data_IF_164421750071
#
_entry.id   IF_164421750071
#
_cell.length_a   1.000
_cell.length_b   1.000
_cell.length_c   1.000
_cell.angle_alpha   90.00
_cell.angle_beta   90.00
_cell.angle_gamma   90.00
#
_symmetry.space_group_name_H-M   'P 1'
#
loop_
_entity.id
_entity.type
_entity.pdbx_description
1 polymer ?
#
# COMPACT_ATOMS: atom_id res chain seq x y z
N UNK A 1 -51.95 -34.92 -54.26
CA UNK A 1 -50.71 -35.09 -53.98
C UNK A 1 -50.37 -33.55 -54.43
N UNK A 2 -49.86 -32.31 -53.93
CA UNK A 2 -49.62 -31.14 -53.94
C UNK A 2 -49.37 -30.11 -52.52
N UNK A 3 -47.88 -29.98 -52.62
CA UNK A 3 -47.26 -29.92 -51.23
C UNK A 3 -47.57 -28.78 -50.40
N UNK A 4 -47.48 -29.07 -49.12
CA UNK A 4 -47.78 -28.05 -48.04
C UNK A 4 -46.45 -26.99 -47.51
N UNK A 5 -46.21 -26.05 -47.93
CA UNK A 5 -45.01 -25.37 -47.81
C UNK A 5 -45.30 -24.29 -46.40
N UNK A 6 -44.38 -25.33 -45.26
CA UNK A 6 -44.65 -24.59 -44.11
C UNK A 6 -43.53 -23.66 -43.98
N UNK A 7 -43.36 -22.56 -43.76
CA UNK A 7 -42.57 -20.94 -43.62
C UNK A 7 -42.21 -20.98 -42.08
N UNK A 8 -41.12 -21.76 -42.05
CA UNK A 8 -40.18 -21.21 -40.69
C UNK A 8 -39.75 -20.44 -40.92
N UNK A 9 -39.58 -19.38 -40.09
CA UNK A 9 -38.34 -18.14 -39.57
C UNK A 9 -39.27 -17.22 -38.42
N UNK A 10 -39.24 -17.67 -37.36
CA UNK A 10 -39.35 -16.27 -36.12
C UNK A 10 -38.22 -16.92 -35.08
N UNK A 11 -37.31 -16.04 -35.44
CA UNK A 11 -35.82 -16.44 -34.57
C UNK A 11 -35.44 -15.15 -34.38
N UNK A 12 -36.37 -14.16 -33.13
CA UNK A 12 -35.79 -12.99 -32.52
C UNK A 12 -35.97 -12.78 -31.28
N UNK A 13 -34.68 -13.58 -30.34
CA UNK A 13 -34.05 -13.25 -29.32
C UNK A 13 -34.32 -13.16 -28.41
N UNK A 14 -33.65 -13.37 -27.38
CA UNK A 14 -33.53 -13.86 -26.22
C UNK A 14 -32.16 -13.13 -26.13
N UNK A 15 -31.30 -11.84 -25.21
CA UNK A 15 -31.22 -12.48 -23.99
C UNK A 15 -30.45 -10.67 -23.61
N UNK A 16 -31.40 -10.25 -22.68
CA UNK A 16 -30.98 -9.10 -21.70
C UNK A 16 -29.87 -9.90 -20.66
N UNK A 17 -28.89 -8.46 -20.75
CA UNK A 17 -28.25 -8.07 -19.36
C UNK A 17 -27.11 -8.78 -19.00
N UNK A 18 -26.01 -8.92 -19.47
CA UNK A 18 -24.41 -8.80 -19.17
C UNK A 18 -23.93 -7.42 -18.64
N UNK A 19 -24.41 -7.24 -17.80
CA UNK A 19 -23.77 -6.13 -16.81
C UNK A 19 -21.79 -7.00 -16.19
N UNK A 20 -21.17 -7.11 -16.94
CA UNK A 20 -19.70 -7.50 -16.36
C UNK A 20 -19.24 -6.23 -15.44
N UNK A 21 -19.48 -6.75 -13.95
CA UNK A 21 -18.96 -6.06 -13.17
C UNK A 21 -17.38 -5.87 -13.17
N UNK A 22 -16.63 -4.96 -13.69
CA UNK A 22 -15.00 -4.49 -14.11
C UNK A 22 -14.84 -3.99 -12.51
N UNK A 23 -14.97 -4.39 -11.39
CA UNK A 23 -14.72 -4.36 -10.21
C UNK A 23 -12.75 -4.29 -9.78
N UNK A 24 -12.20 -3.99 -10.56
CA UNK A 24 -10.31 -3.52 -10.49
C UNK A 24 -10.08 -2.80 -8.97
N UNK A 25 -9.41 -3.57 -8.14
CA UNK A 25 -8.78 -3.49 -7.16
C UNK A 25 -7.84 -2.45 -7.88
N UNK A 26 -7.47 -1.32 -7.04
CA UNK A 26 -6.30 -0.15 -6.84
C UNK A 26 -5.09 -0.82 -6.97
N UNK A 27 -4.22 -0.21 -7.61
CA UNK A 27 -2.90 -0.71 -7.86
C UNK A 27 -2.52 0.46 -6.83
N UNK A 28 -0.93 0.07 -5.63
CA UNK A 28 -0.28 1.62 -5.27
C UNK A 28 0.77 1.92 -5.51
N UNK A 29 0.81 3.05 -5.91
CA UNK A 29 1.36 4.36 -6.49
C UNK A 29 2.96 4.08 -6.72
N UNK A 30 4.00 3.39 -7.15
CA UNK A 30 5.37 3.50 -6.82
C UNK A 30 6.42 4.13 -7.64
N UNK A 31 7.51 4.64 -7.05
CA UNK A 31 8.66 4.71 -8.22
C UNK A 31 10.01 4.07 -7.21
N UNK A 32 10.80 3.98 -8.55
CA UNK A 32 12.34 3.51 -7.94
C UNK A 32 12.59 3.99 -6.92
N UNK A 33 13.36 3.34 -5.62
CA UNK A 33 14.03 4.59 -4.79
C UNK A 33 15.41 3.53 -4.09
N UNK A 34 16.22 4.35 -4.18
CA UNK A 34 17.16 3.52 -3.47
C UNK A 34 17.50 4.14 -2.42
N UNK A 35 17.39 3.18 -1.18
CA UNK A 35 17.58 3.68 0.65
C UNK A 35 19.30 4.03 0.34
N UNK A 36 19.47 5.04 0.89
CA UNK A 36 21.14 5.28 1.49
C UNK A 36 21.14 4.55 2.71
N UNK A 37 21.88 3.27 3.29
CA UNK A 37 22.01 2.34 4.18
C UNK A 37 22.47 3.94 5.01
N UNK A 38 22.13 3.90 6.45
CA UNK A 38 22.65 4.56 7.47
C UNK A 38 23.62 3.67 8.39
N UNK A 39 24.69 2.92 7.96
CA UNK A 39 25.47 2.28 9.17
C UNK A 39 25.04 0.96 9.50
N UNK A 40 25.72 -0.40 10.69
CA UNK A 40 25.29 -1.20 10.89
C UNK A 40 24.03 -1.31 11.52
N UNK A 41 23.34 -2.18 11.69
CA UNK A 41 21.78 -2.28 12.31
C UNK A 41 22.10 -2.31 14.25
N UNK A 42 23.65 -2.21 14.28
CA UNK A 42 23.86 -2.36 15.93
C UNK A 42 23.96 -1.22 16.30
N UNK A 43 24.28 0.00 15.81
CA UNK A 43 23.76 1.56 15.92
C UNK A 43 22.75 2.21 15.67
N UNK A 44 21.96 1.35 15.29
CA UNK A 44 20.24 2.02 14.42
C UNK A 44 20.02 2.45 15.26
N UNK A 45 19.17 4.31 15.46
CA UNK A 45 18.56 4.78 15.78
C UNK A 45 17.34 4.07 15.71
N UNK A 46 16.73 3.96 17.37
CA UNK A 46 15.48 3.20 17.09
C UNK A 46 14.54 4.35 18.01
N UNK A 47 13.16 4.73 17.43
CA UNK A 47 12.32 5.19 17.66
C UNK A 47 10.88 4.62 18.37
N UNK A 48 10.17 4.70 19.24
CA UNK A 48 8.79 4.04 18.90
C UNK A 48 7.52 5.29 19.07
N UNK A 49 6.20 4.76 18.55
CA UNK A 49 5.33 5.46 18.30
C UNK A 49 4.51 5.63 19.55
N UNK A 50 4.54 6.85 20.21
CA UNK A 50 3.67 7.60 21.53
C UNK A 50 2.31 7.50 21.65
N UNK A 51 1.67 7.53 20.53
CA UNK A 51 0.46 6.87 20.46
C UNK A 51 -0.40 6.98 18.94
N UNK A 52 -1.16 5.87 18.78
CA UNK A 52 -1.38 5.13 17.26
C UNK A 52 -1.82 6.11 16.12
N UNK A 53 -1.25 5.86 15.23
CA UNK A 53 -2.06 6.98 13.89
C UNK A 53 -2.44 5.92 12.83
N UNK A 54 -3.03 6.07 12.10
CA UNK A 54 -4.10 6.04 11.19
C UNK A 54 -3.46 5.73 10.02
N UNK A 55 -3.27 5.10 8.65
CA UNK A 55 -2.89 5.69 7.40
C UNK A 55 -3.66 5.03 6.72
N UNK A 56 -4.15 5.57 5.79
CA UNK A 56 -4.95 5.18 4.33
C UNK A 56 -4.16 5.72 3.32
N UNK A 57 -4.19 4.80 2.42
CA UNK A 57 -4.01 4.46 0.75
C UNK A 57 -5.10 5.13 0.07
N UNK A 58 -4.55 5.45 -0.97
CA UNK A 58 -5.49 5.81 -2.49
C UNK A 58 -5.83 4.89 -2.61
N UNK A 59 -5.34 3.22 -2.55
CA UNK A 59 -6.37 2.07 -2.69
C UNK A 59 -7.50 1.90 -2.17
N UNK A 60 -7.81 2.79 -0.76
CA UNK A 60 -8.64 2.48 0.09
C UNK A 60 -8.45 1.75 1.23
N UNK A 61 -7.21 1.22 1.42
CA UNK A 61 -6.87 0.54 2.59
C UNK A 61 -6.73 1.36 3.77
N UNK A 62 -6.96 0.85 4.76
CA UNK A 62 -6.30 1.38 5.95
C UNK A 62 -5.83 0.51 7.23
N UNK A 63 -4.82 1.40 7.74
CA UNK A 63 -3.72 0.61 8.62
C UNK A 63 -3.63 1.24 10.10
N UNK A 64 -3.37 0.47 11.14
CA UNK A 64 -3.21 1.40 12.03
C UNK A 64 -1.87 0.96 12.72
N UNK A 65 -1.51 2.22 12.60
CA UNK A 65 0.01 2.27 13.84
C UNK A 65 -0.08 1.99 14.85
N UNK A 66 0.05 1.05 15.69
CA UNK A 66 -0.14 0.95 17.38
C UNK A 66 1.08 1.69 17.70
N UNK A 67 0.51 1.74 18.74
CA UNK A 67 1.26 2.60 19.72
C UNK A 67 2.32 1.52 20.39
N UNK A 68 3.07 2.21 21.40
CA UNK A 68 4.01 1.83 21.61
C UNK A 68 5.18 0.63 20.28
N UNK A 69 4.52 0.57 19.24
CA UNK A 69 5.55 0.05 18.20
C UNK A 69 6.72 0.66 18.17
N UNK A 70 7.95 -0.24 18.23
CA UNK A 70 9.55 0.30 17.99
C UNK A 70 9.74 0.23 16.34
N UNK A 71 10.44 0.78 16.06
CA UNK A 71 10.92 1.29 14.84
C UNK A 71 12.66 2.01 14.70
N UNK A 72 13.13 0.71 13.87
CA UNK A 72 14.77 1.17 13.70
C UNK A 72 15.03 1.98 12.24
N UNK A 73 15.62 3.12 12.73
CA UNK A 73 16.11 4.03 11.34
C UNK A 73 17.11 3.02 10.52
N UNK A 74 16.77 2.46 9.31
CA UNK A 74 17.79 2.08 8.56
C UNK A 74 18.29 2.75 7.29
N UNK A 75 18.18 3.64 6.95
CA UNK A 75 18.60 5.13 6.03
C UNK A 75 17.73 6.04 5.60
N UNK A 76 17.83 6.49 4.66
CA UNK A 76 17.01 7.68 3.69
C UNK A 76 17.16 7.55 2.53
N UNK A 77 15.59 8.39 1.95
CA UNK A 77 15.36 8.43 0.40
C UNK A 77 15.20 10.28 0.74
N UNK A 78 15.43 10.40 -0.36
CA UNK A 78 15.26 12.44 -0.99
C UNK A 78 13.91 12.80 0.25
N UNK A 79 13.23 12.05 0.39
CA UNK A 79 11.50 11.94 0.66
C UNK A 79 11.80 12.19 2.01
N UNK A 80 12.31 11.20 2.98
CA UNK A 80 12.93 11.45 4.46
C UNK A 80 13.63 10.22 4.90
N UNK A 81 13.80 10.08 6.11
CA UNK A 81 14.02 8.96 6.80
C UNK A 81 13.48 7.50 6.90
N UNK A 82 14.29 6.13 6.51
CA UNK A 82 13.98 5.33 6.23
C UNK A 82 13.91 4.20 7.68
N UNK A 83 12.30 4.15 8.32
CA UNK A 83 12.34 3.37 9.42
C UNK A 83 11.30 1.65 9.18
N UNK A 84 12.27 0.57 9.79
CA UNK A 84 12.07 -0.27 9.65
C UNK A 84 11.31 -0.45 10.62
N UNK A 85 9.66 -1.88 10.66
CA UNK A 85 9.34 -2.32 11.93
C UNK A 85 10.40 -2.85 12.77
N UNK A 86 10.42 -2.91 14.46
CA UNK A 86 11.03 -4.22 14.67
C UNK A 86 10.17 -5.03 15.51
N UNK A 87 10.12 -6.26 15.51
CA UNK A 87 9.70 -7.68 16.09
C UNK A 87 8.36 -7.61 15.61
N UNK A 88 8.01 -7.17 14.24
CA UNK A 88 6.94 -7.10 13.66
C UNK A 88 7.47 -6.97 12.26
N UNK A 89 6.11 -7.34 11.00
CA UNK A 89 6.08 -7.08 9.75
C UNK A 89 4.79 -6.29 9.33
N UNK A 90 5.41 -4.78 9.07
CA UNK A 90 4.82 -3.95 8.41
C UNK A 90 3.91 -4.25 6.93
N UNK A 91 2.34 -4.76 6.11
CA UNK A 91 2.14 -4.61 5.40
C UNK A 91 1.31 -3.29 5.07
N UNK A 92 1.51 -3.20 3.31
CA UNK A 92 0.50 -2.53 2.88
C UNK A 92 -0.31 -3.06 1.65
N UNK A 93 -1.25 -2.53 1.61
CA UNK A 93 -2.56 -3.09 0.55
C UNK A 93 -2.92 -2.72 -0.87
N UNK A 94 -2.98 -2.69 -1.74
CA UNK A 94 -4.04 -2.57 -3.38
C UNK A 94 -4.09 -4.30 -3.73
N UNK A 95 -3.71 -4.31 -5.13
CA UNK A 95 -4.37 -5.54 -5.63
C UNK A 95 -3.29 -6.16 -4.93
N UNK A 96 -1.53 -6.11 -4.63
CA UNK A 96 -0.97 -7.30 -4.10
C UNK A 96 -0.68 -6.68 -1.96
N UNK A 97 -0.11 -7.04 -1.57
CA UNK A 97 0.13 -7.03 -0.10
C UNK A 97 2.04 -6.71 -0.50
N UNK A 98 2.65 -5.68 0.06
CA UNK A 98 3.52 -5.28 -0.06
C UNK A 98 4.40 -5.12 1.50
N UNK A 99 5.61 -5.50 1.82
CA UNK A 99 6.49 -5.41 3.03
C UNK A 99 6.36 -3.81 2.79
N UNK A 100 6.36 -3.20 3.96
CA UNK A 100 6.18 -1.66 3.66
C UNK A 100 7.49 -1.21 4.85
N UNK A 101 8.52 -0.26 5.09
CA UNK A 101 8.82 0.96 5.85
C UNK A 101 8.35 2.13 6.14
N UNK A 102 8.39 2.97 7.07
CA UNK A 102 8.16 4.07 7.04
C UNK A 102 8.83 4.93 6.05
N UNK A 103 8.31 5.93 5.03
CA UNK A 103 9.40 7.40 5.38
C UNK A 103 9.26 8.29 6.01
N UNK A 104 9.76 8.87 6.74
CA UNK A 104 9.56 10.17 7.81
C UNK A 104 10.20 11.14 7.60
N UNK A 105 9.88 12.54 7.63
CA UNK A 105 9.89 13.86 7.41
C UNK A 105 9.63 14.66 8.79
N UNK A 106 10.52 15.67 9.45
CA UNK A 106 9.85 16.23 9.90
C UNK A 106 8.43 15.34 11.06
N UNK A 107 8.97 14.88 11.71
CA UNK A 107 8.01 13.47 12.32
C UNK A 107 6.76 13.80 11.24
N UNK A 108 6.64 13.77 10.69
CA UNK A 108 5.47 13.03 9.49
C UNK A 108 5.40 11.85 8.48
N UNK A 109 4.64 10.88 8.68
CA UNK A 109 4.87 9.75 7.81
C UNK A 109 4.54 10.51 6.27
N UNK A 110 5.04 10.53 5.22
CA UNK A 110 4.57 11.15 3.73
C UNK A 110 4.64 10.19 2.73
N UNK A 111 4.93 8.80 3.31
CA UNK A 111 4.91 7.40 2.59
C UNK A 111 5.10 6.15 2.52
N UNK A 112 5.85 5.47 2.01
CA UNK A 112 6.08 3.60 2.27
C UNK A 112 7.89 3.57 1.42
N UNK A 113 8.62 3.31 2.14
CA UNK A 113 9.67 2.34 1.42
C UNK A 113 9.39 1.08 1.28
N UNK A 114 9.20 -0.15 0.33
CA UNK A 114 9.12 -1.26 -0.07
C UNK A 114 10.83 -2.27 -0.85
N UNK A 115 10.92 -2.77 0.63
CA UNK A 115 12.03 -3.35 0.25
C UNK A 115 12.13 -4.30 -0.41
N UNK A 116 11.53 -5.40 -0.73
CA UNK A 116 11.36 -6.39 -1.89
C UNK A 116 11.54 -5.74 -3.27
N UNK A 117 11.30 -4.30 -3.36
CA UNK A 117 10.42 -3.85 -4.86
C UNK A 117 12.05 -2.76 -5.05
N UNK A 118 12.56 -2.37 -3.77
CA UNK A 118 13.50 -1.22 -3.98
C UNK A 118 12.10 -0.03 -4.60
N UNK A 119 11.36 -0.05 -4.01
CA UNK A 119 10.29 0.88 -4.81
C UNK A 119 10.00 2.28 -3.16
N UNK A 120 9.89 3.55 -3.52
CA UNK A 120 9.18 4.76 -3.06
C UNK A 120 7.47 4.20 -3.38
N UNK A 121 6.46 4.22 -2.35
CA UNK A 121 5.40 4.59 -1.81
C UNK A 121 4.52 6.27 -1.80
N UNK A 122 4.65 7.06 -2.14
CA UNK A 122 3.75 8.25 -1.59
C UNK A 122 2.80 8.09 -1.00
N UNK A 123 2.57 8.78 0.47
CA UNK A 123 0.86 8.87 0.76
C UNK A 123 0.34 10.52 0.34
N UNK A 124 -0.82 9.99 -0.19
CA UNK A 124 -1.28 11.41 -0.78
C UNK A 124 -1.76 12.65 0.63
N UNK A 125 -2.46 12.06 1.86
CA UNK A 125 -2.22 12.62 2.88
C UNK A 125 -1.11 12.16 4.28
N UNK A 126 -0.34 13.14 4.54
CA UNK A 126 0.71 13.17 5.06
C UNK A 126 -0.10 12.41 6.67
N UNK A 127 0.80 12.06 7.57
CA UNK A 127 0.04 11.73 8.87
C UNK A 127 1.07 12.03 9.74
N UNK A 128 0.85 12.69 10.99
CA UNK A 128 1.44 13.05 11.64
C UNK A 128 1.80 12.29 12.71
N UNK A 129 2.89 11.91 12.74
CA UNK A 129 3.61 10.72 14.14
C UNK A 129 4.11 11.37 15.21
N UNK A 130 3.33 10.71 16.18
CA UNK A 130 4.38 11.32 17.79
C UNK A 130 5.38 10.42 18.15
N UNK A 131 6.79 10.57 17.92
CA UNK A 131 7.77 9.49 17.82
C UNK A 131 8.34 9.86 19.15
N UNK A 132 8.78 8.92 20.22
CA UNK A 132 9.70 9.22 21.44
C UNK A 132 10.67 8.19 20.81
N UNK A 133 12.01 8.48 21.55
CA UNK A 133 13.45 7.55 21.84
C UNK A 133 12.83 6.84 22.27
N UNK A 134 13.51 5.28 21.81
CA UNK A 134 13.54 3.94 22.59
C UNK A 134 14.40 3.68 23.04
N UNK A 135 14.89 3.43 24.28
CA UNK A 135 15.85 3.22 25.17
C UNK A 135 16.29 1.21 24.25
#
# INVERSE_FOLDING_TARGET
MTSFSFGARRLWLATGFSLALSACAPMIATTPATVELMQPAATAKRVQLLAPAQVKLDTGYSRDLAAKSTWSQVGRLPQGDVYRPVGTILTIEGRHVHEAYLVVRNKTLVGFYLPGEQNYSPLTTAVPLNLGESE
#
